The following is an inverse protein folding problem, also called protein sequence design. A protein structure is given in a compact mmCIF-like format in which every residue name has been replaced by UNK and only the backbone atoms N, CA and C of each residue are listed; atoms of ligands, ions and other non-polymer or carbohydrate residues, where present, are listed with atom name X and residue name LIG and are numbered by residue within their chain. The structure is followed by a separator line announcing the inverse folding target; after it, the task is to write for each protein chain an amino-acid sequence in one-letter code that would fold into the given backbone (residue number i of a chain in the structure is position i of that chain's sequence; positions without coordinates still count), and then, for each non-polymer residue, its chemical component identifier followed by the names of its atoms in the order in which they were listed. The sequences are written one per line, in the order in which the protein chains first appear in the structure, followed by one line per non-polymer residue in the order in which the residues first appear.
data_IF_917561095164
#
_entry.id   IF_917561095164
#
_cell.length_a   1.000
_cell.length_b   1.000
_cell.length_c   1.000
_cell.angle_alpha   90.00
_cell.angle_beta   90.00
_cell.angle_gamma   90.00
#
_symmetry.space_group_name_H-M   'P 1'
#
loop_
_entity.id
_entity.type
_entity.pdbx_description
1 polymer ?
2 water ?
#
# COMPACT_ATOMS: atom_id res chain seq x y z
N UNK A 8 11.66 22.93 4.59
CA UNK A 8 11.29 22.82 6.04
C UNK A 8 12.05 21.70 6.76
N UNK A 9 13.31 21.94 7.10
CA UNK A 9 14.07 20.89 7.78
C UNK A 9 13.48 20.47 9.12
N UNK A 10 13.85 19.28 9.56
CA UNK A 10 13.37 18.77 10.84
C UNK A 10 14.50 17.99 11.46
N UNK A 11 14.53 17.96 12.78
CA UNK A 11 15.57 17.25 13.48
C UNK A 11 14.96 16.33 14.53
N UNK A 12 15.45 15.09 14.56
CA UNK A 12 14.96 14.13 15.55
C UNK A 12 16.10 14.00 16.52
N UNK A 13 15.78 13.93 17.80
CA UNK A 13 16.79 13.80 18.84
C UNK A 13 16.52 12.55 19.63
N UNK A 14 17.59 11.92 20.10
CA UNK A 14 17.52 10.68 20.84
C UNK A 14 16.34 10.67 21.81
N UNK A 15 15.48 9.67 21.67
CA UNK A 15 14.31 9.54 22.52
C UNK A 15 14.62 8.71 23.73
N UNK A 16 13.89 9.00 24.79
CA UNK A 16 14.06 8.31 26.06
C UNK A 16 13.33 6.98 26.15
N UNK A 17 12.42 6.74 25.22
CA UNK A 17 11.66 5.51 25.27
C UNK A 17 10.29 5.86 24.74
N UNK A 18 9.83 5.13 23.73
CA UNK A 18 8.54 5.42 23.14
C UNK A 18 7.45 4.54 23.73
N UNK A 19 6.28 5.11 23.90
CA UNK A 19 5.20 4.29 24.40
C UNK A 19 3.89 4.89 23.97
N UNK A 20 2.89 4.04 23.78
CA UNK A 20 1.60 4.51 23.36
C UNK A 20 0.98 3.48 22.46
N UNK A 21 -0.30 3.64 22.20
CA UNK A 21 -1.02 2.72 21.33
C UNK A 21 -1.44 3.63 20.22
N UNK A 22 -1.12 3.28 18.98
CA UNK A 22 -1.50 4.14 17.91
C UNK A 22 -2.16 3.38 16.81
N UNK A 23 -3.01 4.08 16.07
CA UNK A 23 -3.60 3.43 14.94
C UNK A 23 -3.05 4.26 13.77
N UNK A 24 -2.79 3.61 12.66
CA UNK A 24 -2.23 4.23 11.48
C UNK A 24 -3.34 4.53 10.46
N UNK A 25 -3.17 5.57 9.64
CA UNK A 25 -4.21 5.83 8.65
C UNK A 25 -4.42 4.60 7.77
N UNK A 26 -5.69 4.31 7.49
CA UNK A 26 -6.03 3.14 6.70
C UNK A 26 -5.25 2.98 5.42
N UNK A 27 -5.09 1.74 5.00
CA UNK A 27 -4.41 1.45 3.77
C UNK A 27 -5.31 1.94 2.61
N UNK A 28 -4.72 2.58 1.62
CA UNK A 28 -5.46 3.10 0.47
C UNK A 28 -6.08 1.98 -0.36
N UNK A 29 -5.31 0.92 -0.61
CA UNK A 29 -5.80 -0.19 -1.43
C UNK A 29 -6.97 -0.92 -0.79
N UNK A 30 -6.85 -1.24 0.48
CA UNK A 30 -7.94 -1.90 1.15
C UNK A 30 -9.12 -0.95 1.32
N UNK A 31 -8.85 0.34 1.54
CA UNK A 31 -9.93 1.30 1.67
C UNK A 31 -10.67 1.37 0.34
N UNK A 32 -9.92 1.49 -0.75
CA UNK A 32 -10.53 1.56 -2.06
C UNK A 32 -11.39 0.34 -2.30
N UNK A 33 -10.83 -0.84 -2.11
CA UNK A 33 -11.63 -2.01 -2.37
C UNK A 33 -12.82 -2.17 -1.44
N UNK A 34 -12.69 -1.71 -0.20
CA UNK A 34 -13.79 -1.82 0.74
C UNK A 34 -14.93 -0.94 0.25
N UNK A 35 -14.60 0.26 -0.18
CA UNK A 35 -15.62 1.15 -0.65
C UNK A 35 -16.25 0.63 -1.94
N UNK A 36 -15.43 0.18 -2.88
CA UNK A 36 -15.97 -0.35 -4.14
C UNK A 36 -16.83 -1.59 -3.91
N UNK A 37 -16.29 -2.54 -3.17
CA UNK A 37 -17.03 -3.76 -2.91
C UNK A 37 -18.24 -3.45 -2.05
N UNK A 38 -18.10 -2.47 -1.17
CA UNK A 38 -19.22 -2.09 -0.34
C UNK A 38 -20.37 -1.61 -1.20
N UNK A 39 -20.06 -0.85 -2.25
CA UNK A 39 -21.09 -0.34 -3.14
C UNK A 39 -21.61 -1.39 -4.12
N UNK A 40 -20.78 -2.37 -4.45
CA UNK A 40 -21.20 -3.41 -5.37
C UNK A 40 -21.98 -4.54 -4.72
N UNK A 41 -21.61 -4.90 -3.49
CA UNK A 41 -22.24 -6.02 -2.82
C UNK A 41 -23.68 -5.82 -2.45
N UNK A 42 -24.38 -6.93 -2.29
CA UNK A 42 -25.77 -6.93 -1.89
C UNK A 42 -25.72 -6.74 -0.40
N UNK A 43 -26.63 -5.93 0.12
CA UNK A 43 -26.66 -5.74 1.55
C UNK A 43 -25.82 -4.55 1.94
N UNK A 44 -25.63 -4.41 3.24
CA UNK A 44 -24.92 -3.26 3.77
C UNK A 44 -23.51 -3.54 4.22
N UNK A 45 -22.63 -2.59 3.93
CA UNK A 45 -21.24 -2.69 4.35
C UNK A 45 -21.03 -1.49 5.25
N UNK A 46 -20.28 -1.71 6.33
CA UNK A 46 -19.95 -0.66 7.28
C UNK A 46 -18.43 -0.63 7.32
N UNK A 47 -17.88 0.54 7.06
CA UNK A 47 -16.45 0.69 7.03
C UNK A 47 -15.99 1.74 8.02
N UNK A 48 -14.99 1.38 8.81
CA UNK A 48 -14.40 2.32 9.73
C UNK A 48 -12.92 2.33 9.35
N UNK A 49 -12.21 3.40 9.70
CA UNK A 49 -10.79 3.45 9.38
C UNK A 49 -10.48 3.72 7.91
N UNK A 50 -11.50 4.09 7.15
CA UNK A 50 -11.34 4.37 5.74
C UNK A 50 -10.30 5.46 5.45
N UNK A 51 -9.39 5.20 4.53
CA UNK A 51 -8.45 6.23 4.15
C UNK A 51 -9.28 6.95 3.09
N UNK A 52 -9.74 8.16 3.39
CA UNK A 52 -10.58 8.88 2.45
C UNK A 52 -9.74 9.66 1.46
N UNK A 53 -8.96 8.93 0.66
CA UNK A 53 -8.12 9.57 -0.34
C UNK A 53 -8.84 9.67 -1.67
N UNK A 54 -8.16 10.26 -2.65
CA UNK A 54 -8.73 10.46 -3.96
C UNK A 54 -9.32 9.21 -4.61
N UNK A 55 -8.58 8.11 -4.54
CA UNK A 55 -9.08 6.86 -5.14
C UNK A 55 -10.35 6.39 -4.44
N UNK A 56 -10.36 6.41 -3.12
CA UNK A 56 -11.55 5.99 -2.38
C UNK A 56 -12.69 6.96 -2.67
N UNK A 57 -12.45 8.25 -2.44
CA UNK A 57 -13.48 9.26 -2.69
C UNK A 57 -14.05 9.16 -4.09
N UNK A 58 -13.18 9.24 -5.08
CA UNK A 58 -13.67 9.17 -6.44
C UNK A 58 -14.38 7.86 -6.73
N UNK A 59 -13.88 6.77 -6.16
CA UNK A 59 -14.52 5.49 -6.44
C UNK A 59 -15.88 5.44 -5.77
N UNK A 60 -15.96 6.03 -4.59
CA UNK A 60 -17.23 6.07 -3.90
C UNK A 60 -18.22 6.91 -4.71
N UNK A 61 -17.75 8.00 -5.29
CA UNK A 61 -18.59 8.89 -6.09
C UNK A 61 -19.11 8.10 -7.29
N UNK A 62 -18.24 7.27 -7.87
CA UNK A 62 -18.67 6.49 -9.01
C UNK A 62 -19.66 5.42 -8.60
N UNK A 63 -19.42 4.80 -7.46
CA UNK A 63 -20.33 3.75 -7.00
C UNK A 63 -21.67 4.40 -6.73
N UNK A 64 -21.64 5.58 -6.14
CA UNK A 64 -22.89 6.28 -5.88
C UNK A 64 -23.56 6.60 -7.21
N UNK A 65 -22.78 7.08 -8.18
CA UNK A 65 -23.32 7.41 -9.49
C UNK A 65 -23.99 6.19 -10.14
N UNK A 66 -23.60 5.00 -9.70
CA UNK A 66 -24.17 3.79 -10.27
C UNK A 66 -25.14 3.07 -9.34
N UNK A 67 -25.65 3.78 -8.34
CA UNK A 67 -26.67 3.19 -7.50
C UNK A 67 -26.36 2.87 -6.06
N UNK A 68 -25.09 2.83 -5.69
CA UNK A 68 -24.76 2.52 -4.32
C UNK A 68 -25.24 3.66 -3.43
N UNK A 69 -25.73 3.32 -2.25
CA UNK A 69 -26.20 4.32 -1.32
C UNK A 69 -25.12 4.40 -0.25
N UNK A 70 -24.51 5.57 -0.15
CA UNK A 70 -23.41 5.79 0.79
C UNK A 70 -23.70 6.88 1.79
N UNK A 71 -23.30 6.66 3.04
CA UNK A 71 -23.51 7.67 4.07
C UNK A 71 -22.48 7.39 5.15
N UNK A 72 -22.14 8.43 5.92
CA UNK A 72 -21.18 8.22 6.98
C UNK A 72 -21.86 8.65 8.25
N UNK A 73 -21.82 7.76 9.23
CA UNK A 73 -22.42 8.04 10.52
C UNK A 73 -21.37 7.74 11.57
N UNK A 74 -21.01 8.76 12.34
CA UNK A 74 -19.99 8.59 13.33
C UNK A 74 -18.71 8.39 12.54
N UNK A 75 -17.94 7.41 12.92
CA UNK A 75 -16.69 7.14 12.22
C UNK A 75 -16.91 6.03 11.23
N UNK A 76 -18.18 5.73 10.96
CA UNK A 76 -18.53 4.63 10.08
C UNK A 76 -19.20 4.96 8.76
N UNK A 77 -18.60 4.49 7.67
CA UNK A 77 -19.22 4.66 6.37
C UNK A 77 -20.16 3.49 6.26
N UNK A 78 -21.38 3.77 5.81
CA UNK A 78 -22.40 2.76 5.64
C UNK A 78 -22.76 2.76 4.19
N UNK A 79 -22.61 1.61 3.58
CA UNK A 79 -22.90 1.50 2.18
C UNK A 79 -23.93 0.44 1.90
N UNK A 80 -24.97 0.83 1.19
CA UNK A 80 -25.96 -0.16 0.80
C UNK A 80 -25.61 -0.35 -0.67
N UNK A 81 -25.08 -1.53 -0.95
CA UNK A 81 -24.64 -1.84 -2.31
C UNK A 81 -25.76 -2.21 -3.24
N UNK A 82 -25.45 -2.23 -4.53
CA UNK A 82 -26.43 -2.52 -5.56
C UNK A 82 -26.53 -4.01 -5.87
N UNK A 83 -25.66 -4.83 -5.26
CA UNK A 83 -25.64 -6.25 -5.56
C UNK A 83 -24.74 -6.47 -6.78
N UNK A 84 -23.95 -7.54 -6.80
CA UNK A 84 -23.09 -7.79 -7.95
C UNK A 84 -23.91 -7.82 -9.25
N UNK A 85 -23.46 -7.09 -10.27
CA UNK A 85 -24.19 -7.06 -11.52
C UNK A 85 -25.33 -6.07 -11.40
N UNK A 86 -25.35 -5.33 -10.31
CA UNK A 86 -26.44 -4.40 -10.09
C UNK A 86 -26.17 -2.96 -10.37
N UNK A 87 -24.97 -2.66 -10.85
CA UNK A 87 -24.60 -1.29 -11.15
C UNK A 87 -25.56 -0.63 -12.11
N UNK A 88 -25.89 0.60 -11.81
CA UNK A 88 -26.79 1.36 -12.63
C UNK A 88 -25.96 2.24 -13.55
N UNK A 89 -26.44 2.42 -14.76
CA UNK A 89 -25.75 3.24 -15.71
C UNK A 89 -25.56 4.67 -15.15
N UNK A 90 -24.31 5.17 -15.15
CA UNK A 90 -24.08 6.53 -14.62
C UNK A 90 -24.71 7.57 -15.53
N UNK A 91 -25.24 8.62 -14.92
CA UNK A 91 -25.89 9.71 -15.66
C UNK A 91 -24.87 10.70 -16.17
N UNK A 92 -23.62 10.53 -15.78
CA UNK A 92 -22.62 11.47 -16.23
C UNK A 92 -21.25 10.84 -16.17
N UNK A 93 -20.27 11.47 -16.80
CA UNK A 93 -18.94 10.90 -16.75
C UNK A 93 -18.45 10.71 -15.32
N UNK A 94 -17.62 9.70 -15.15
CA UNK A 94 -17.06 9.40 -13.86
C UNK A 94 -15.72 10.09 -13.85
N UNK A 95 -15.63 11.19 -13.12
CA UNK A 95 -14.40 11.96 -13.06
C UNK A 95 -13.51 11.40 -11.97
N UNK A 96 -12.32 10.97 -12.32
CA UNK A 96 -11.46 10.43 -11.29
C UNK A 96 -10.37 11.37 -10.85
N UNK A 97 -10.53 12.64 -11.21
CA UNK A 97 -9.53 13.63 -10.85
C UNK A 97 -8.17 13.08 -11.19
N UNK A 98 -7.36 12.88 -10.17
CA UNK A 98 -6.03 12.32 -10.41
C UNK A 98 -5.93 10.88 -9.88
N UNK A 99 -7.05 10.31 -9.46
CA UNK A 99 -7.06 8.95 -8.90
C UNK A 99 -6.94 7.90 -9.99
N UNK A 100 -5.72 7.63 -10.39
CA UNK A 100 -5.44 6.67 -11.45
C UNK A 100 -5.87 5.26 -11.08
N UNK A 101 -5.61 4.88 -9.83
CA UNK A 101 -5.96 3.53 -9.41
C UNK A 101 -7.46 3.36 -9.36
N UNK A 102 -8.14 4.29 -8.70
CA UNK A 102 -9.58 4.22 -8.61
C UNK A 102 -10.16 4.22 -10.01
N UNK A 103 -9.52 4.93 -10.92
CA UNK A 103 -10.02 5.01 -12.26
C UNK A 103 -9.89 3.69 -12.98
N UNK A 104 -8.70 3.13 -12.93
CA UNK A 104 -8.45 1.88 -13.61
C UNK A 104 -9.25 0.71 -13.06
N UNK A 105 -9.42 0.65 -11.75
CA UNK A 105 -10.16 -0.46 -11.20
C UNK A 105 -11.62 -0.31 -11.50
N UNK A 106 -12.08 0.92 -11.49
CA UNK A 106 -13.48 1.17 -11.78
C UNK A 106 -13.76 0.79 -13.22
N UNK A 107 -12.80 1.08 -14.09
CA UNK A 107 -12.95 0.74 -15.51
C UNK A 107 -13.11 -0.75 -15.61
N UNK A 108 -12.27 -1.47 -14.87
CA UNK A 108 -12.35 -2.92 -14.92
C UNK A 108 -13.71 -3.39 -14.47
N UNK A 109 -14.17 -2.82 -13.36
CA UNK A 109 -15.45 -3.19 -12.76
C UNK A 109 -16.61 -2.90 -13.70
N UNK A 110 -16.65 -1.66 -14.15
CA UNK A 110 -17.72 -1.13 -14.98
C UNK A 110 -17.71 -1.38 -16.49
N UNK A 111 -16.52 -1.53 -17.07
CA UNK A 111 -16.44 -1.75 -18.50
C UNK A 111 -17.26 -2.92 -18.97
N UNK A 112 -17.34 -3.98 -18.15
CA UNK A 112 -18.11 -5.14 -18.55
C UNK A 112 -19.62 -4.97 -18.38
N UNK A 113 -20.05 -3.82 -17.89
CA UNK A 113 -21.48 -3.60 -17.76
C UNK A 113 -22.02 -3.09 -19.09
N UNK A 114 -23.22 -3.53 -19.39
CA UNK A 114 -23.86 -3.18 -20.63
C UNK A 114 -24.53 -1.81 -20.59
N UNK A 115 -23.73 -0.81 -20.27
CA UNK A 115 -24.18 0.56 -20.32
C UNK A 115 -22.94 1.39 -20.61
N UNK A 116 -23.13 2.59 -21.10
CA UNK A 116 -22.00 3.43 -21.39
C UNK A 116 -21.45 4.04 -20.12
N UNK A 117 -20.13 4.05 -20.04
CA UNK A 117 -19.43 4.61 -18.90
C UNK A 117 -18.35 5.47 -19.51
N UNK A 118 -18.24 6.72 -19.04
CA UNK A 118 -17.20 7.59 -19.53
C UNK A 118 -16.35 7.97 -18.34
N UNK A 119 -15.05 7.85 -18.52
CA UNK A 119 -14.11 8.19 -17.48
C UNK A 119 -13.32 9.38 -17.96
N UNK A 120 -13.16 10.35 -17.08
CA UNK A 120 -12.38 11.55 -17.38
C UNK A 120 -11.59 11.77 -16.11
N UNK A 121 -10.61 12.67 -16.20
CA UNK A 121 -9.78 12.97 -15.06
C UNK A 121 -9.06 14.27 -15.32
N UNK A 122 -8.25 14.70 -14.36
CA UNK A 122 -7.53 15.95 -14.53
C UNK A 122 -6.42 15.77 -15.58
N UNK A 123 -5.72 16.85 -15.88
CA UNK A 123 -4.64 16.84 -16.87
C UNK A 123 -3.63 15.73 -16.57
N UNK A 124 -3.27 15.62 -15.31
CA UNK A 124 -2.32 14.62 -14.90
C UNK A 124 -2.76 13.21 -15.31
N UNK A 125 -3.89 12.76 -14.78
CA UNK A 125 -4.38 11.42 -15.07
C UNK A 125 -4.67 11.20 -16.55
N UNK A 126 -5.09 12.25 -17.24
CA UNK A 126 -5.41 12.14 -18.66
C UNK A 126 -4.21 11.75 -19.53
N UNK A 127 -2.98 11.94 -19.02
CA UNK A 127 -1.82 11.57 -19.80
C UNK A 127 -1.41 10.13 -19.53
N UNK A 128 -1.93 9.56 -18.44
CA UNK A 128 -1.59 8.19 -18.08
C UNK A 128 -2.19 7.13 -18.99
N UNK A 129 -1.39 6.13 -19.35
CA UNK A 129 -1.80 5.03 -20.23
C UNK A 129 -2.82 4.17 -19.47
N UNK A 130 -3.83 3.71 -20.16
CA UNK A 130 -4.85 2.90 -19.52
C UNK A 130 -4.92 1.56 -20.20
N UNK A 131 -4.19 1.43 -21.31
CA UNK A 131 -4.21 0.22 -22.10
C UNK A 131 -4.03 -1.10 -21.37
N UNK A 132 -3.24 -1.10 -20.30
CA UNK A 132 -3.01 -2.34 -19.55
C UNK A 132 -4.31 -2.86 -18.95
N UNK A 133 -5.24 -1.93 -18.73
CA UNK A 133 -6.55 -2.30 -18.21
C UNK A 133 -7.55 -2.39 -19.36
N UNK A 134 -7.44 -1.49 -20.31
CA UNK A 134 -8.37 -1.49 -21.43
C UNK A 134 -8.25 -2.71 -22.33
N UNK A 135 -7.03 -3.19 -22.52
CA UNK A 135 -6.82 -4.35 -23.37
C UNK A 135 -7.59 -5.57 -22.91
N UNK A 136 -7.44 -5.96 -21.63
CA UNK A 136 -8.19 -7.14 -21.19
C UNK A 136 -9.69 -6.92 -21.21
N UNK A 137 -10.12 -5.68 -21.01
CA UNK A 137 -11.53 -5.38 -21.07
C UNK A 137 -12.03 -5.64 -22.51
N UNK A 138 -11.25 -5.22 -23.51
CA UNK A 138 -11.63 -5.44 -24.90
C UNK A 138 -11.73 -6.95 -25.19
N UNK A 139 -10.84 -7.71 -24.55
CA UNK A 139 -10.81 -9.15 -24.72
C UNK A 139 -12.04 -9.79 -24.11
N UNK A 140 -12.68 -9.07 -23.21
CA UNK A 140 -13.88 -9.60 -22.60
C UNK A 140 -15.10 -9.12 -23.34
N UNK A 141 -14.89 -8.34 -24.41
CA UNK A 141 -16.00 -7.88 -25.21
C UNK A 141 -16.39 -6.43 -24.98
N UNK A 142 -15.61 -5.72 -24.19
CA UNK A 142 -15.95 -4.34 -23.91
C UNK A 142 -15.61 -3.41 -25.05
N UNK A 143 -16.54 -2.55 -25.42
CA UNK A 143 -16.22 -1.59 -26.47
C UNK A 143 -15.49 -0.47 -25.76
N UNK A 144 -14.31 -0.14 -26.25
CA UNK A 144 -13.52 0.91 -25.67
C UNK A 144 -13.35 2.05 -26.64
N UNK A 145 -13.58 3.25 -26.16
CA UNK A 145 -13.39 4.46 -26.93
C UNK A 145 -12.46 5.23 -26.03
N UNK A 146 -11.25 5.51 -26.52
CA UNK A 146 -10.28 6.22 -25.73
C UNK A 146 -9.47 7.16 -26.60
N UNK A 147 -8.62 7.94 -25.96
CA UNK A 147 -7.78 8.87 -26.67
C UNK A 147 -6.43 8.21 -26.90
N UNK A 148 -5.60 8.93 -27.64
CA UNK A 148 -4.22 8.58 -27.95
C UNK A 148 -3.86 7.13 -27.79
N UNK A 149 -2.89 6.90 -26.91
CA UNK A 149 -2.41 5.57 -26.63
C UNK A 149 -3.21 5.06 -25.46
N UNK A 150 -4.53 4.98 -25.68
CA UNK A 150 -5.45 4.49 -24.68
C UNK A 150 -5.41 5.34 -23.42
N UNK A 151 -5.77 6.60 -23.57
CA UNK A 151 -5.78 7.51 -22.44
C UNK A 151 -7.16 8.11 -22.34
N UNK A 152 -7.44 8.70 -21.19
CA UNK A 152 -8.71 9.35 -20.95
C UNK A 152 -8.77 10.53 -21.91
N UNK A 153 -9.98 10.99 -22.23
CA UNK A 153 -11.20 10.36 -21.70
C UNK A 153 -11.45 9.01 -22.34
N UNK A 154 -12.11 8.14 -21.59
CA UNK A 154 -12.42 6.82 -22.09
C UNK A 154 -13.90 6.55 -21.93
N UNK A 155 -14.50 6.00 -22.97
CA UNK A 155 -15.88 5.61 -22.85
C UNK A 155 -15.88 4.11 -22.99
N UNK A 156 -16.59 3.45 -22.08
CA UNK A 156 -16.69 2.01 -22.10
C UNK A 156 -18.13 1.62 -22.24
N UNK A 157 -18.34 0.50 -22.92
CA UNK A 157 -19.64 -0.06 -23.09
C UNK A 157 -19.41 -1.55 -23.17
N UNK A 158 -19.82 -2.25 -22.12
CA UNK A 158 -19.65 -3.68 -22.11
C UNK A 158 -20.69 -4.32 -23.00
N UNK A 159 -20.45 -5.58 -23.42
CA UNK A 159 -21.37 -6.31 -24.28
C UNK A 159 -22.50 -6.73 -23.34
N UNK A 160 -23.61 -7.21 -23.88
CA UNK A 160 -24.70 -7.65 -23.03
C UNK A 160 -24.19 -8.76 -22.14
N UNK A 161 -23.36 -9.63 -22.70
CA UNK A 161 -22.82 -10.73 -21.93
C UNK A 161 -21.34 -10.82 -22.25
N UNK A 162 -20.50 -10.46 -21.27
CA UNK A 162 -19.07 -10.52 -21.54
C UNK A 162 -18.52 -11.94 -21.49
N UNK A 163 -17.33 -12.12 -22.02
CA UNK A 163 -16.76 -13.43 -21.97
C UNK A 163 -15.69 -13.44 -20.93
N UNK A 164 -15.65 -14.51 -20.11
CA UNK A 164 -14.60 -14.58 -19.11
C UNK A 164 -13.34 -14.83 -19.93
N UNK A 165 -12.18 -14.53 -19.37
CA UNK A 165 -10.95 -14.74 -20.08
C UNK A 165 -9.92 -15.33 -19.13
N UNK A 166 -8.86 -15.85 -19.69
CA UNK A 166 -7.79 -16.39 -18.91
C UNK A 166 -6.70 -15.43 -19.29
N UNK A 167 -6.46 -14.49 -18.38
CA UNK A 167 -5.49 -13.45 -18.61
C UNK A 167 -4.16 -13.66 -17.92
N UNK A 168 -3.11 -13.75 -18.72
CA UNK A 168 -1.77 -13.91 -18.21
C UNK A 168 -1.30 -12.49 -18.21
N UNK A 169 -1.18 -11.91 -17.03
CA UNK A 169 -0.74 -10.53 -16.93
C UNK A 169 0.61 -10.43 -17.58
N UNK A 170 0.67 -9.81 -18.78
CA UNK A 170 1.94 -9.67 -19.51
C UNK A 170 3.10 -9.30 -18.58
N UNK A 171 2.77 -8.57 -17.52
CA UNK A 171 3.77 -8.17 -16.56
C UNK A 171 3.16 -8.04 -15.17
N UNK A 172 3.64 -8.88 -14.25
CA UNK A 172 3.17 -8.84 -12.87
C UNK A 172 2.67 -7.46 -12.49
N UNK A 173 1.35 -7.35 -12.32
CA UNK A 173 0.69 -6.10 -11.95
C UNK A 173 -0.55 -6.39 -11.11
N UNK A 174 -0.52 -5.97 -9.86
CA UNK A 174 -1.64 -6.20 -8.97
C UNK A 174 -2.87 -5.46 -9.51
N UNK A 175 -2.63 -4.31 -10.10
CA UNK A 175 -3.69 -3.48 -10.63
C UNK A 175 -4.39 -4.07 -11.84
N UNK A 176 -3.62 -4.64 -12.75
CA UNK A 176 -4.17 -5.23 -13.95
C UNK A 176 -4.95 -6.45 -13.51
N UNK A 177 -4.33 -7.25 -12.64
CA UNK A 177 -4.98 -8.43 -12.10
C UNK A 177 -6.30 -7.99 -11.47
N UNK A 178 -6.23 -6.91 -10.70
CA UNK A 178 -7.41 -6.40 -10.02
C UNK A 178 -8.46 -5.99 -11.01
N UNK A 179 -8.08 -5.25 -12.04
CA UNK A 179 -9.03 -4.79 -13.03
C UNK A 179 -9.71 -5.98 -13.71
N UNK A 180 -8.94 -7.02 -14.04
CA UNK A 180 -9.53 -8.16 -14.71
C UNK A 180 -10.50 -8.91 -13.77
N UNK A 181 -10.09 -9.11 -12.52
CA UNK A 181 -10.97 -9.80 -11.58
C UNK A 181 -12.28 -9.03 -11.37
N UNK A 182 -12.20 -7.72 -11.25
CA UNK A 182 -13.40 -6.91 -11.07
C UNK A 182 -14.26 -7.09 -12.30
N UNK A 183 -13.63 -7.06 -13.48
CA UNK A 183 -14.35 -7.26 -14.73
C UNK A 183 -15.02 -8.62 -14.67
N UNK A 184 -14.32 -9.57 -14.08
CA UNK A 184 -14.86 -10.92 -14.00
C UNK A 184 -16.14 -11.00 -13.19
N UNK A 185 -16.31 -10.08 -12.24
CA UNK A 185 -17.50 -10.09 -11.40
C UNK A 185 -18.87 -10.04 -12.12
N UNK A 186 -18.91 -9.36 -13.25
CA UNK A 186 -20.15 -9.23 -14.00
C UNK A 186 -20.10 -10.11 -15.23
N UNK A 187 -19.17 -11.05 -15.23
CA UNK A 187 -18.98 -11.92 -16.37
C UNK A 187 -19.35 -13.36 -16.00
N UNK A 188 -20.20 -13.99 -16.81
CA UNK A 188 -20.59 -15.38 -16.53
C UNK A 188 -19.37 -16.26 -16.70
N UNK A 189 -19.31 -17.35 -15.94
CA UNK A 189 -18.18 -18.23 -16.09
C UNK A 189 -17.00 -17.85 -15.22
N UNK A 190 -15.86 -18.44 -15.51
CA UNK A 190 -14.69 -18.23 -14.70
C UNK A 190 -13.66 -17.35 -15.34
N UNK A 191 -13.36 -16.24 -14.69
CA UNK A 191 -12.33 -15.35 -15.17
C UNK A 191 -11.09 -15.81 -14.41
N UNK A 192 -9.99 -15.92 -15.14
CA UNK A 192 -8.78 -16.38 -14.51
C UNK A 192 -7.67 -15.44 -14.82
N UNK A 193 -6.88 -15.15 -13.80
CA UNK A 193 -5.73 -14.31 -13.98
C UNK A 193 -4.57 -15.16 -13.56
N UNK A 194 -3.55 -15.18 -14.41
CA UNK A 194 -2.35 -15.92 -14.12
C UNK A 194 -1.26 -14.89 -14.03
N UNK A 195 -0.62 -14.80 -12.87
CA UNK A 195 0.48 -13.86 -12.73
C UNK A 195 1.73 -14.67 -12.43
N UNK A 196 2.85 -14.32 -13.08
CA UNK A 196 4.13 -15.03 -12.89
C UNK A 196 4.58 -15.08 -11.44
N UNK A 197 4.33 -13.98 -10.73
CA UNK A 197 4.72 -13.89 -9.34
C UNK A 197 3.50 -13.37 -8.62
N UNK A 198 3.41 -13.66 -7.33
CA UNK A 198 2.30 -13.18 -6.55
C UNK A 198 2.51 -11.69 -6.35
N UNK A 199 1.50 -10.90 -6.67
CA UNK A 199 1.55 -9.45 -6.48
C UNK A 199 0.53 -9.18 -5.40
N UNK A 200 0.40 -7.93 -4.93
CA UNK A 200 -0.60 -7.63 -3.91
C UNK A 200 -1.89 -8.32 -4.31
N UNK A 201 -2.51 -8.97 -3.33
CA UNK A 201 -3.71 -9.72 -3.59
C UNK A 201 -4.91 -9.19 -2.83
N UNK A 202 -4.97 -7.89 -2.64
CA UNK A 202 -6.12 -7.37 -1.92
C UNK A 202 -7.43 -7.59 -2.63
N UNK A 203 -7.42 -7.57 -3.95
CA UNK A 203 -8.67 -7.78 -4.65
C UNK A 203 -9.11 -9.20 -4.38
N UNK A 204 -8.17 -10.14 -4.48
CA UNK A 204 -8.50 -11.55 -4.23
C UNK A 204 -9.02 -11.71 -2.80
N UNK A 205 -8.27 -11.18 -1.85
CA UNK A 205 -8.61 -11.28 -0.44
C UNK A 205 -9.96 -10.65 -0.14
N UNK A 206 -10.16 -9.42 -0.60
CA UNK A 206 -11.41 -8.74 -0.32
C UNK A 206 -12.61 -9.37 -1.08
N UNK A 207 -12.36 -9.90 -2.27
CA UNK A 207 -13.44 -10.55 -3.00
C UNK A 207 -13.89 -11.72 -2.11
N UNK A 208 -12.94 -12.50 -1.64
CA UNK A 208 -13.26 -13.63 -0.78
C UNK A 208 -13.92 -13.10 0.49
N UNK A 209 -13.41 -11.98 1.00
CA UNK A 209 -14.00 -11.43 2.21
C UNK A 209 -15.46 -11.03 2.00
N UNK A 210 -15.82 -10.72 0.76
CA UNK A 210 -17.19 -10.32 0.46
C UNK A 210 -18.03 -11.49 -0.03
N UNK A 211 -17.51 -12.69 0.10
CA UNK A 211 -18.26 -13.87 -0.28
C UNK A 211 -18.12 -14.38 -1.69
N UNK A 212 -17.14 -13.87 -2.44
CA UNK A 212 -16.96 -14.30 -3.82
C UNK A 212 -16.35 -15.69 -3.85
N UNK A 213 -16.64 -16.40 -4.93
CA UNK A 213 -16.08 -17.74 -5.12
C UNK A 213 -14.80 -17.53 -5.94
N UNK A 214 -13.71 -17.30 -5.23
CA UNK A 214 -12.42 -17.06 -5.85
C UNK A 214 -11.39 -17.96 -5.21
N UNK A 215 -10.56 -18.57 -6.07
CA UNK A 215 -9.53 -19.45 -5.59
C UNK A 215 -8.21 -19.05 -6.22
N UNK A 216 -7.13 -19.49 -5.58
CA UNK A 216 -5.81 -19.19 -6.06
C UNK A 216 -5.03 -20.49 -6.07
N UNK A 217 -4.47 -20.78 -7.21
CA UNK A 217 -3.67 -21.97 -7.37
C UNK A 217 -2.26 -21.44 -7.57
N UNK A 218 -1.29 -22.10 -6.94
CA UNK A 218 0.11 -21.71 -7.11
C UNK A 218 0.81 -22.98 -7.57
N UNK A 219 1.61 -22.89 -8.64
CA UNK A 219 2.33 -24.07 -9.12
C UNK A 219 3.71 -24.07 -8.51
N UNK A 220 4.49 -25.10 -8.81
CA UNK A 220 5.85 -25.22 -8.28
C UNK A 220 6.68 -23.95 -8.44
N UNK A 221 6.49 -23.21 -9.52
CA UNK A 221 7.25 -21.99 -9.73
C UNK A 221 6.67 -20.76 -9.08
N UNK A 222 5.64 -20.93 -8.27
CA UNK A 222 5.05 -19.76 -7.65
C UNK A 222 4.11 -19.03 -8.59
N UNK A 223 3.97 -19.49 -9.83
CA UNK A 223 3.02 -18.85 -10.74
C UNK A 223 1.62 -19.05 -10.12
N UNK A 224 0.87 -17.97 -10.04
CA UNK A 224 -0.46 -18.00 -9.43
C UNK A 224 -1.60 -17.97 -10.41
N UNK A 225 -2.56 -18.85 -10.19
CA UNK A 225 -3.72 -18.87 -11.04
C UNK A 225 -4.90 -18.53 -10.15
N UNK A 226 -5.41 -17.32 -10.36
CA UNK A 226 -6.52 -16.83 -9.60
C UNK A 226 -7.76 -17.05 -10.45
N UNK A 227 -8.71 -17.81 -9.92
CA UNK A 227 -9.91 -18.08 -10.65
C UNK A 227 -11.07 -17.42 -9.94
N UNK A 228 -11.90 -16.72 -10.70
CA UNK A 228 -13.05 -16.09 -10.10
C UNK A 228 -14.35 -16.46 -10.80
N UNK A 229 -15.29 -16.97 -10.03
CA UNK A 229 -16.57 -17.30 -10.61
C UNK A 229 -17.32 -15.98 -10.72
N UNK A 230 -17.60 -15.59 -11.96
CA UNK A 230 -18.28 -14.32 -12.23
C UNK A 230 -19.75 -14.34 -11.92
N UNK A 231 -20.33 -13.15 -11.85
CA UNK A 231 -21.74 -13.00 -11.57
C UNK A 231 -22.20 -13.77 -10.33
N UNK A 232 -21.28 -13.95 -9.39
CA UNK A 232 -21.61 -14.65 -8.16
C UNK A 232 -22.00 -13.59 -7.14
N UNK A 233 -22.35 -14.02 -5.93
CA UNK A 233 -22.74 -13.02 -4.98
C UNK A 233 -21.57 -12.34 -4.29
N UNK A 234 -21.88 -11.16 -3.77
CA UNK A 234 -20.96 -10.35 -2.99
C UNK A 234 -21.95 -9.84 -1.97
N UNK A 235 -21.61 -9.93 -0.69
CA UNK A 235 -22.52 -9.46 0.35
C UNK A 235 -21.78 -8.54 1.30
N UNK A 236 -22.55 -7.63 1.88
CA UNK A 236 -22.05 -6.63 2.79
C UNK A 236 -21.22 -7.16 3.95
N UNK A 237 -20.23 -6.37 4.32
CA UNK A 237 -19.31 -6.73 5.39
C UNK A 237 -19.06 -5.59 6.32
N UNK A 238 -18.57 -5.92 7.51
CA UNK A 238 -18.20 -4.94 8.50
C UNK A 238 -16.70 -4.91 8.35
N UNK A 239 -16.18 -3.78 7.89
CA UNK A 239 -14.76 -3.65 7.67
C UNK A 239 -14.12 -2.51 8.44
N UNK A 240 -13.11 -2.85 9.22
CA UNK A 240 -12.35 -1.84 9.94
C UNK A 240 -11.07 -1.86 9.11
N UNK A 241 -10.88 -0.86 8.29
CA UNK A 241 -9.73 -0.84 7.42
C UNK A 241 -8.37 -0.84 8.14
N UNK A 242 -7.53 -1.84 7.84
CA UNK A 242 -6.18 -2.05 8.38
C UNK A 242 -5.36 -0.83 8.02
N UNK A 243 -4.34 -0.53 8.81
CA UNK A 243 -3.53 0.63 8.51
C UNK A 243 -2.58 0.46 7.36
N UNK A 244 -2.14 1.59 6.82
CA UNK A 244 -1.16 1.62 5.72
C UNK A 244 0.14 0.98 6.25
N UNK A 245 0.60 -0.09 5.60
CA UNK A 245 1.83 -0.78 6.03
C UNK A 245 3.06 0.10 6.01
N UNK A 246 3.19 0.94 4.98
CA UNK A 246 4.34 1.80 4.86
C UNK A 246 4.37 2.84 5.96
N UNK A 247 3.20 3.32 6.38
CA UNK A 247 3.17 4.34 7.42
C UNK A 247 3.40 3.71 8.77
N UNK A 248 2.93 2.48 8.88
CA UNK A 248 3.05 1.68 10.08
C UNK A 248 4.54 1.52 10.39
N UNK A 249 5.31 1.31 9.34
CA UNK A 249 6.75 1.08 9.42
C UNK A 249 7.50 1.99 10.37
N UNK A 250 7.18 3.28 10.37
CA UNK A 250 7.93 4.21 11.19
C UNK A 250 7.81 4.05 12.69
N UNK A 251 6.58 4.10 13.24
CA UNK A 251 6.52 3.92 14.69
C UNK A 251 6.97 2.50 15.02
N UNK A 252 6.68 1.57 14.12
CA UNK A 252 7.08 0.18 14.33
C UNK A 252 8.59 0.12 14.50
N UNK A 253 9.32 0.69 13.55
CA UNK A 253 10.77 0.65 13.66
C UNK A 253 11.25 1.53 14.81
N UNK A 254 10.64 2.68 15.00
CA UNK A 254 11.05 3.55 16.09
C UNK A 254 10.94 2.84 17.45
N UNK A 255 9.85 2.11 17.65
CA UNK A 255 9.63 1.39 18.91
C UNK A 255 10.65 0.25 19.09
N UNK A 256 11.03 -0.40 18.00
CA UNK A 256 11.99 -1.48 18.05
C UNK A 256 13.37 -0.96 18.39
N UNK A 257 13.72 0.19 17.80
CA UNK A 257 15.02 0.81 17.96
C UNK A 257 15.26 1.64 19.22
N UNK A 258 14.34 2.53 19.56
CA UNK A 258 14.50 3.39 20.73
C UNK A 258 14.39 2.53 21.97
N UNK A 259 15.46 2.46 22.77
CA UNK A 259 15.33 1.60 23.95
C UNK A 259 14.31 2.08 24.99
N UNK A 260 13.78 1.13 25.74
CA UNK A 260 12.78 1.44 26.75
C UNK A 260 11.44 1.73 26.10
N UNK A 261 11.30 1.33 24.85
CA UNK A 261 10.06 1.57 24.12
C UNK A 261 9.15 0.36 24.16
N UNK A 262 7.87 0.64 24.25
CA UNK A 262 6.87 -0.41 24.28
C UNK A 262 5.69 0.27 23.61
N UNK A 263 5.43 -0.09 22.36
CA UNK A 263 4.36 0.53 21.60
C UNK A 263 3.40 -0.49 21.01
N UNK A 264 2.13 -0.16 21.05
CA UNK A 264 1.15 -1.04 20.46
C UNK A 264 0.59 -0.31 19.24
N UNK A 265 0.69 -0.97 18.09
CA UNK A 265 0.15 -0.38 16.87
C UNK A 265 -1.08 -1.18 16.55
N UNK A 266 -2.20 -0.47 16.48
CA UNK A 266 -3.47 -1.13 16.23
C UNK A 266 -3.78 -1.31 14.77
N UNK A 267 -4.55 -2.36 14.50
CA UNK A 267 -5.06 -2.62 13.17
C UNK A 267 -3.97 -2.63 12.09
N UNK A 268 -3.02 -3.52 12.25
CA UNK A 268 -1.91 -3.65 11.31
C UNK A 268 -2.25 -4.70 10.28
N UNK A 269 -2.10 -4.35 9.01
CA UNK A 269 -2.38 -5.32 7.95
C UNK A 269 -1.28 -6.36 8.04
N UNK A 270 -1.67 -7.63 8.04
CA UNK A 270 -0.71 -8.72 8.12
C UNK A 270 -0.63 -9.54 6.84
N UNK A 271 -1.15 -9.00 5.76
CA UNK A 271 -1.12 -9.64 4.45
C UNK A 271 0.35 -9.65 4.05
N UNK A 272 0.94 -10.85 3.84
CA UNK A 272 2.34 -11.03 3.45
C UNK A 272 2.77 -10.29 2.21
N UNK A 273 1.84 -9.96 1.31
CA UNK A 273 2.23 -9.22 0.12
C UNK A 273 2.50 -7.75 0.47
N UNK A 274 2.25 -7.35 1.72
CA UNK A 274 2.45 -5.95 2.11
C UNK A 274 3.40 -5.79 3.28
N UNK A 275 3.73 -6.89 3.92
CA UNK A 275 4.53 -6.88 5.13
C UNK A 275 5.97 -7.38 5.08
N UNK A 276 6.63 -7.23 3.94
CA UNK A 276 8.02 -7.64 3.83
C UNK A 276 8.86 -7.01 4.94
N UNK A 277 8.56 -5.76 5.28
CA UNK A 277 9.31 -5.07 6.33
C UNK A 277 9.11 -5.79 7.67
N UNK A 278 7.86 -6.00 8.04
CA UNK A 278 7.58 -6.68 9.30
C UNK A 278 8.26 -8.06 9.31
N UNK A 279 8.11 -8.79 8.22
CA UNK A 279 8.73 -10.10 8.12
C UNK A 279 10.24 -9.97 8.30
N UNK A 280 10.84 -8.99 7.62
CA UNK A 280 12.27 -8.79 7.73
C UNK A 280 12.66 -8.46 9.17
N UNK A 281 11.94 -7.53 9.78
CA UNK A 281 12.24 -7.18 11.16
C UNK A 281 12.11 -8.38 12.09
N UNK A 282 11.12 -9.22 11.84
CA UNK A 282 10.93 -10.40 12.67
C UNK A 282 12.19 -11.27 12.55
N UNK A 283 12.66 -11.47 11.32
CA UNK A 283 13.86 -12.29 11.10
C UNK A 283 15.05 -11.66 11.80
N UNK A 284 15.03 -10.32 11.89
CA UNK A 284 16.11 -9.58 12.54
C UNK A 284 15.95 -9.66 14.05
N UNK A 285 14.99 -10.47 14.49
CA UNK A 285 14.76 -10.65 15.91
C UNK A 285 13.93 -9.58 16.58
N UNK A 286 13.12 -8.86 15.80
CA UNK A 286 12.29 -7.80 16.38
C UNK A 286 11.28 -8.39 17.36
N UNK A 287 11.17 -7.75 18.52
CA UNK A 287 10.21 -8.18 19.54
C UNK A 287 8.87 -7.59 19.13
N UNK A 288 8.21 -8.24 18.18
CA UNK A 288 6.92 -7.78 17.70
C UNK A 288 5.94 -8.82 18.13
N UNK A 289 5.05 -8.45 19.03
CA UNK A 289 4.06 -9.41 19.45
C UNK A 289 2.78 -9.17 18.66
N UNK A 290 2.35 -10.22 17.98
CA UNK A 290 1.14 -10.15 17.17
C UNK A 290 -0.01 -10.48 18.11
N UNK A 291 -0.92 -9.54 18.31
CA UNK A 291 -2.02 -9.78 19.20
C UNK A 291 -3.34 -9.50 18.50
N UNK A 292 -4.43 -9.93 19.12
CA UNK A 292 -5.77 -9.75 18.59
C UNK A 292 -5.86 -10.01 17.11
N UNK A 293 -5.33 -11.16 16.65
CA UNK A 293 -5.41 -11.41 15.20
C UNK A 293 -6.88 -11.57 14.79
N UNK A 294 -7.19 -11.08 13.61
CA UNK A 294 -8.55 -11.22 13.11
C UNK A 294 -8.54 -10.92 11.64
N UNK A 295 -9.71 -11.05 11.04
CA UNK A 295 -9.89 -10.77 9.64
C UNK A 295 -10.69 -9.48 9.50
N UNK A 296 -10.40 -8.77 8.41
CA UNK A 296 -11.08 -7.54 8.06
C UNK A 296 -11.26 -7.62 6.55
N UNK A 297 -12.50 -7.75 6.12
CA UNK A 297 -12.77 -7.85 4.70
C UNK A 297 -11.91 -8.92 4.05
N UNK A 298 -11.65 -10.02 4.75
CA UNK A 298 -10.83 -11.07 4.18
C UNK A 298 -9.34 -10.88 4.36
N UNK A 299 -8.94 -9.78 4.97
CA UNK A 299 -7.53 -9.52 5.19
C UNK A 299 -7.12 -9.90 6.62
N UNK A 300 -5.91 -10.43 6.75
CA UNK A 300 -5.40 -10.76 8.06
C UNK A 300 -4.99 -9.47 8.72
N UNK A 301 -5.46 -9.31 9.94
CA UNK A 301 -5.17 -8.12 10.70
C UNK A 301 -4.80 -8.50 12.11
N UNK A 302 -3.97 -7.67 12.73
CA UNK A 302 -3.60 -7.91 14.11
C UNK A 302 -3.11 -6.59 14.64
N UNK A 303 -2.93 -6.52 15.94
CA UNK A 303 -2.33 -5.33 16.49
C UNK A 303 -0.95 -5.84 16.80
N UNK A 304 0.00 -4.93 16.87
CA UNK A 304 1.36 -5.32 17.17
C UNK A 304 1.83 -4.59 18.39
N UNK A 305 2.33 -5.36 19.35
CA UNK A 305 2.88 -4.75 20.52
C UNK A 305 4.36 -4.85 20.22
N UNK A 306 4.96 -3.69 20.04
CA UNK A 306 6.35 -3.60 19.66
C UNK A 306 7.21 -3.11 20.81
N UNK A 307 8.18 -3.93 21.20
CA UNK A 307 9.08 -3.54 22.28
C UNK A 307 10.48 -3.38 21.74
N UNK A 308 11.24 -2.52 22.41
CA UNK A 308 12.62 -2.24 22.05
C UNK A 308 13.30 -3.57 21.92
N UNK A 309 14.02 -3.77 20.82
CA UNK A 309 14.72 -5.02 20.60
C UNK A 309 16.12 -4.76 20.12
N UNK A 310 16.92 -5.80 20.12
CA UNK A 310 18.25 -5.71 19.60
C UNK A 310 18.07 -6.39 18.25
N UNK A 311 18.17 -5.61 17.17
CA UNK A 311 17.99 -6.18 15.84
C UNK A 311 19.30 -6.78 15.38
N UNK A 312 19.19 -7.85 14.61
CA UNK A 312 20.36 -8.54 14.08
C UNK A 312 20.29 -8.48 12.57
N UNK A 313 21.43 -8.22 11.95
CA UNK A 313 21.45 -8.13 10.51
C UNK A 313 21.02 -9.42 9.83
N UNK A 314 20.35 -9.26 8.70
CA UNK A 314 19.92 -10.42 7.93
C UNK A 314 20.14 -10.03 6.50
N UNK A 315 19.95 -11.00 5.61
CA UNK A 315 20.05 -10.76 4.19
C UNK A 315 18.63 -10.72 3.73
N UNK A 316 18.26 -9.67 3.02
CA UNK A 316 16.89 -9.54 2.55
C UNK A 316 16.84 -9.99 1.10
N UNK A 317 16.12 -11.09 0.82
CA UNK A 317 16.03 -11.59 -0.56
C UNK A 317 15.35 -10.61 -1.49
N UNK A 318 15.84 -10.58 -2.72
CA UNK A 318 15.28 -9.69 -3.72
C UNK A 318 13.78 -9.95 -3.94
N UNK A 319 13.37 -11.20 -3.81
CA UNK A 319 11.96 -11.52 -4.04
C UNK A 319 11.04 -10.97 -2.95
N UNK A 320 11.60 -10.36 -1.92
CA UNK A 320 10.76 -9.81 -0.87
C UNK A 320 10.49 -8.34 -1.12
N UNK A 321 11.34 -7.76 -1.95
CA UNK A 321 11.26 -6.35 -2.28
C UNK A 321 9.87 -5.83 -2.62
N UNK A 322 9.12 -6.56 -3.47
CA UNK A 322 7.77 -6.10 -3.82
C UNK A 322 6.89 -5.91 -2.59
N UNK A 323 7.00 -6.84 -1.63
CA UNK A 323 6.18 -6.77 -0.42
C UNK A 323 6.63 -5.66 0.51
N UNK A 324 7.66 -4.91 0.15
CA UNK A 324 8.12 -3.84 1.06
C UNK A 324 8.89 -2.79 0.30
N UNK A 325 8.52 -2.59 -0.96
CA UNK A 325 9.20 -1.63 -1.80
C UNK A 325 9.44 -0.28 -1.14
N UNK A 326 8.42 0.29 -0.50
CA UNK A 326 8.60 1.59 0.12
C UNK A 326 9.24 1.57 1.50
N UNK A 327 9.57 0.38 1.97
CA UNK A 327 10.16 0.28 3.29
C UNK A 327 11.65 0.13 3.32
N UNK A 328 12.28 0.18 2.16
CA UNK A 328 13.73 0.02 2.19
C UNK A 328 14.36 1.19 2.92
N UNK A 329 13.80 2.40 2.74
CA UNK A 329 14.46 3.46 3.49
C UNK A 329 14.44 3.18 5.00
N UNK A 330 13.27 2.91 5.61
CA UNK A 330 13.29 2.66 7.05
C UNK A 330 13.98 1.37 7.45
N UNK A 331 13.95 0.36 6.59
CA UNK A 331 14.66 -0.87 6.96
C UNK A 331 16.17 -0.59 7.02
N UNK A 332 16.65 0.22 6.08
CA UNK A 332 18.07 0.54 6.02
C UNK A 332 18.44 1.31 7.28
N UNK A 333 17.52 2.13 7.77
CA UNK A 333 17.76 2.87 8.99
C UNK A 333 17.78 1.86 10.17
N UNK A 334 16.86 0.89 10.15
CA UNK A 334 16.80 -0.12 11.20
C UNK A 334 18.11 -0.92 11.19
N UNK A 335 18.60 -1.18 9.98
CA UNK A 335 19.85 -1.91 9.79
C UNK A 335 21.03 -1.17 10.40
N UNK A 336 20.95 0.16 10.40
CA UNK A 336 22.04 0.97 10.96
C UNK A 336 22.17 0.75 12.47
N UNK A 337 21.17 0.11 13.08
CA UNK A 337 21.21 -0.16 14.51
C UNK A 337 21.11 -1.66 14.80
N UNK A 338 21.35 -2.45 13.77
CA UNK A 338 21.29 -3.90 13.94
C UNK A 338 22.68 -4.49 14.03
N UNK A 339 22.77 -5.63 14.71
CA UNK A 339 24.04 -6.32 14.87
C UNK A 339 24.52 -6.75 13.50
N UNK A 340 25.82 -6.63 13.29
CA UNK A 340 26.40 -7.06 12.02
C UNK A 340 25.91 -6.32 10.81
N UNK A 341 25.85 -7.04 9.71
CA UNK A 341 25.41 -6.43 8.49
C UNK A 341 24.06 -6.91 8.03
N UNK A 342 23.38 -6.02 7.31
CA UNK A 342 22.12 -6.34 6.73
C UNK A 342 22.40 -6.19 5.25
N UNK A 343 21.99 -7.17 4.46
CA UNK A 343 22.22 -7.11 3.04
C UNK A 343 20.91 -7.04 2.33
N UNK A 344 20.71 -5.96 1.59
CA UNK A 344 19.47 -5.78 0.85
C UNK A 344 19.80 -5.86 -0.62
N UNK A 345 19.30 -6.91 -1.27
CA UNK A 345 19.52 -7.16 -2.70
C UNK A 345 18.32 -6.76 -3.53
N UNK A 346 18.53 -6.60 -4.83
CA UNK A 346 17.45 -6.22 -5.71
C UNK A 346 17.64 -4.84 -6.32
N UNK A 347 18.24 -4.81 -7.50
CA UNK A 347 18.48 -3.56 -8.23
C UNK A 347 17.31 -3.32 -9.15
N UNK A 348 16.51 -4.37 -9.33
CA UNK A 348 15.34 -4.34 -10.19
C UNK A 348 14.83 -2.92 -10.44
N UNK A 349 13.90 -2.47 -9.61
CA UNK A 349 13.33 -1.16 -9.82
C UNK A 349 13.18 -0.23 -8.62
N UNK A 350 14.29 0.38 -8.22
CA UNK A 350 14.25 1.38 -7.16
C UNK A 350 14.26 2.63 -8.04
N UNK A 351 13.46 2.49 -9.11
CA UNK A 351 13.26 3.45 -10.20
C UNK A 351 13.99 2.79 -11.38
N UNK A 352 13.83 1.46 -11.47
CA UNK A 352 14.48 0.64 -12.48
C UNK A 352 15.98 0.86 -12.36
N UNK A 353 16.39 1.24 -11.14
CA UNK A 353 17.79 1.53 -10.85
C UNK A 353 18.20 0.97 -9.49
N UNK A 354 19.50 1.08 -9.20
CA UNK A 354 20.08 0.64 -7.94
C UNK A 354 21.00 1.73 -7.41
N UNK A 355 20.49 2.96 -7.44
CA UNK A 355 21.20 4.15 -6.97
C UNK A 355 20.28 5.36 -7.01
N UNK A 356 18.99 5.10 -7.23
CA UNK A 356 18.01 6.17 -7.29
C UNK A 356 17.27 6.13 -5.95
N UNK A 357 17.42 7.19 -5.15
CA UNK A 357 16.81 7.24 -3.83
C UNK A 357 17.35 6.08 -3.00
N UNK A 358 17.97 5.11 -3.68
CA UNK A 358 18.61 4.01 -3.00
C UNK A 358 19.90 4.68 -2.57
N UNK A 359 20.41 5.55 -3.44
CA UNK A 359 21.62 6.30 -3.15
C UNK A 359 21.31 7.31 -2.08
N UNK A 360 20.13 7.93 -2.15
CA UNK A 360 19.73 8.91 -1.15
C UNK A 360 19.76 8.25 0.23
N UNK A 361 19.22 7.04 0.34
CA UNK A 361 19.23 6.36 1.60
C UNK A 361 20.67 6.11 2.03
N UNK A 362 21.46 5.51 1.14
CA UNK A 362 22.86 5.24 1.45
C UNK A 362 23.54 6.55 1.87
N UNK A 363 23.32 7.61 1.10
CA UNK A 363 23.96 8.86 1.45
C UNK A 363 23.53 9.40 2.82
N UNK A 364 22.24 9.31 3.11
CA UNK A 364 21.71 9.79 4.37
C UNK A 364 22.35 9.03 5.51
N UNK A 365 22.47 7.72 5.31
CA UNK A 365 23.09 6.87 6.31
C UNK A 365 24.52 7.31 6.51
N UNK A 366 25.27 7.40 5.41
CA UNK A 366 26.65 7.80 5.51
C UNK A 366 26.76 9.16 6.18
N UNK A 367 25.90 10.07 5.75
CA UNK A 367 25.91 11.40 6.34
C UNK A 367 25.76 11.23 7.84
N UNK A 368 25.07 10.15 8.24
CA UNK A 368 24.88 9.97 9.65
C UNK A 368 25.78 8.95 10.34
N UNK A 369 27.00 8.86 9.80
CA UNK A 369 28.02 7.99 10.35
C UNK A 369 27.79 6.51 10.16
N UNK A 370 26.85 6.14 9.31
CA UNK A 370 26.59 4.74 9.13
C UNK A 370 27.54 4.07 8.15
N UNK A 371 28.11 2.96 8.60
CA UNK A 371 29.02 2.18 7.79
C UNK A 371 28.16 1.35 6.86
N UNK A 372 28.04 1.77 5.62
CA UNK A 372 27.26 1.02 4.67
C UNK A 372 27.87 1.10 3.28
N UNK A 373 27.56 0.11 2.46
CA UNK A 373 28.08 0.04 1.11
C UNK A 373 26.94 -0.08 0.13
N UNK A 374 26.91 0.86 -0.79
CA UNK A 374 25.89 0.86 -1.82
C UNK A 374 26.47 0.22 -3.07
N UNK A 375 25.83 -0.83 -3.55
CA UNK A 375 26.32 -1.49 -4.74
C UNK A 375 25.30 -1.29 -5.84
N UNK A 376 25.54 -1.90 -6.99
CA UNK A 376 24.61 -1.79 -8.10
C UNK A 376 23.57 -2.91 -7.95
N UNK A 377 23.78 -3.79 -6.96
CA UNK A 377 22.84 -4.88 -6.74
C UNK A 377 22.40 -5.02 -5.30
N UNK A 378 23.23 -4.58 -4.36
CA UNK A 378 22.85 -4.69 -2.97
C UNK A 378 23.35 -3.56 -2.09
N UNK A 379 22.52 -3.21 -1.11
CA UNK A 379 22.87 -2.18 -0.15
C UNK A 379 23.28 -2.95 1.08
N UNK A 380 24.47 -2.67 1.59
CA UNK A 380 24.95 -3.35 2.77
C UNK A 380 25.10 -2.35 3.90
N UNK A 381 24.48 -2.66 5.02
CA UNK A 381 24.55 -1.80 6.17
C UNK A 381 25.06 -2.57 7.37
N UNK A 382 26.08 -2.01 8.02
CA UNK A 382 26.64 -2.60 9.21
C UNK A 382 26.11 -1.69 10.30
N UNK A 383 25.38 -2.27 11.25
CA UNK A 383 24.78 -1.46 12.29
C UNK A 383 25.55 -1.25 13.57
N UNK A 384 24.98 -0.40 14.42
CA UNK A 384 25.53 -0.05 15.71
C UNK A 384 24.30 0.10 16.60
N UNK A 385 23.83 -1.02 17.18
CA UNK A 385 22.65 -0.98 18.04
C UNK A 385 22.56 0.16 19.03
N UNK A 386 23.66 0.53 19.66
CA UNK A 386 23.57 1.63 20.61
C UNK A 386 23.61 3.00 19.96
N UNK A 387 23.65 3.02 18.63
CA UNK A 387 23.65 4.27 17.90
C UNK A 387 24.82 5.19 18.17
N UNK A 388 25.81 4.71 18.92
CA UNK A 388 26.96 5.55 19.21
C UNK A 388 27.69 5.92 17.93
N UNK A 389 28.05 7.20 17.84
CA UNK A 389 28.74 7.67 16.67
C UNK A 389 27.79 7.95 15.51
N UNK A 390 26.52 7.59 15.66
CA UNK A 390 25.58 7.83 14.56
C UNK A 390 24.86 9.16 14.70
N UNK A 391 24.20 9.57 13.62
CA UNK A 391 23.52 10.84 13.65
C UNK A 391 24.55 11.88 13.23
N UNK A 392 24.27 13.15 13.45
CA UNK A 392 25.24 14.12 13.02
C UNK A 392 25.16 15.33 13.91
N UNK A 393 26.18 15.47 14.75
CA UNK A 393 26.25 16.55 15.71
C UNK A 393 26.37 17.94 15.08
N UNK A 394 26.76 18.02 13.81
CA UNK A 394 26.89 19.33 13.18
C UNK A 394 25.57 19.82 12.59
N UNK A 395 24.55 18.97 12.62
CA UNK A 395 23.28 19.38 12.09
C UNK A 395 23.17 19.10 10.60
N UNK A 396 24.17 18.44 10.04
CA UNK A 396 24.16 18.10 8.62
C UNK A 396 22.79 17.49 8.29
N UNK A 397 22.11 18.08 7.31
CA UNK A 397 20.79 17.59 6.95
C UNK A 397 20.82 16.55 5.85
N UNK A 398 20.03 15.50 6.02
CA UNK A 398 19.94 14.44 5.01
C UNK A 398 19.17 15.01 3.82
N UNK A 399 19.66 14.76 2.60
CA UNK A 399 18.98 15.23 1.39
C UNK A 399 17.83 14.24 1.14
N UNK A 400 16.61 14.69 1.39
CA UNK A 400 15.43 13.85 1.21
C UNK A 400 15.04 13.68 -0.25
N UNK A 401 15.44 14.63 -1.08
CA UNK A 401 15.10 14.57 -2.50
C UNK A 401 13.60 14.47 -2.64
N UNK A 402 12.91 15.24 -1.79
CA UNK A 402 11.46 15.29 -1.77
C UNK A 402 10.82 13.94 -1.53
N UNK A 403 11.60 13.04 -0.94
CA UNK A 403 11.09 11.71 -0.66
C UNK A 403 10.64 11.60 0.79
N UNK A 404 9.33 11.55 0.98
CA UNK A 404 8.76 11.47 2.32
C UNK A 404 9.33 10.26 3.09
N UNK A 405 9.59 9.17 2.38
CA UNK A 405 10.13 7.96 3.05
C UNK A 405 11.51 8.19 3.66
N UNK A 406 12.33 8.96 2.97
CA UNK A 406 13.65 9.26 3.47
C UNK A 406 13.54 10.24 4.63
N UNK A 407 12.67 11.23 4.49
CA UNK A 407 12.50 12.20 5.54
C UNK A 407 12.09 11.51 6.83
N UNK A 408 11.08 10.64 6.75
CA UNK A 408 10.60 9.98 7.96
C UNK A 408 11.54 8.93 8.50
N UNK A 409 12.18 8.20 7.62
CA UNK A 409 13.11 7.15 8.06
C UNK A 409 14.26 7.77 8.82
N UNK A 410 14.77 8.89 8.33
CA UNK A 410 15.88 9.51 9.02
C UNK A 410 15.43 10.27 10.29
N UNK A 411 14.19 10.72 10.33
CA UNK A 411 13.72 11.34 11.56
C UNK A 411 13.63 10.21 12.59
N UNK A 412 13.19 9.04 12.15
CA UNK A 412 13.13 7.91 13.06
C UNK A 412 14.57 7.64 13.49
N UNK A 413 15.49 7.71 12.55
CA UNK A 413 16.87 7.44 12.93
C UNK A 413 17.35 8.32 14.06
N UNK A 414 17.04 9.61 14.02
CA UNK A 414 17.48 10.54 15.06
C UNK A 414 16.96 10.26 16.47
N UNK A 415 15.92 9.45 16.57
CA UNK A 415 15.35 9.10 17.85
C UNK A 415 16.26 8.10 18.55
N UNK A 416 17.14 7.49 17.78
CA UNK A 416 18.02 6.44 18.29
C UNK A 416 19.51 6.77 18.28
N UNK A 417 19.96 7.47 17.23
CA UNK A 417 21.35 7.82 17.10
C UNK A 417 21.83 8.68 18.27
N UNK A 418 23.08 8.49 18.65
CA UNK A 418 23.68 9.26 19.72
C UNK A 418 23.57 10.74 19.36
N UNK A 419 23.84 11.07 18.11
CA UNK A 419 23.77 12.45 17.66
C UNK A 419 22.50 12.62 16.84
N UNK A 420 21.91 13.82 16.86
CA UNK A 420 20.67 14.11 16.11
C UNK A 420 20.74 13.86 14.63
N UNK A 421 19.58 13.66 14.03
CA UNK A 421 19.56 13.45 12.62
C UNK A 421 18.66 14.54 12.10
N UNK A 422 19.12 15.21 11.05
CA UNK A 422 18.32 16.27 10.45
C UNK A 422 18.02 15.88 9.02
N UNK A 423 16.83 16.23 8.58
CA UNK A 423 16.42 15.95 7.23
C UNK A 423 16.27 17.33 6.64
N UNK A 424 16.65 17.48 5.37
CA UNK A 424 16.60 18.80 4.79
C UNK A 424 15.18 19.29 4.63
N UNK A 425 14.24 18.36 4.62
CA UNK A 425 12.87 18.75 4.45
C UNK A 425 11.87 17.75 4.99
N UNK A 426 10.82 18.27 5.61
CA UNK A 426 9.79 17.39 6.15
C UNK A 426 8.44 17.68 5.48
N UNK A 427 8.38 18.73 4.67
CA UNK A 427 7.11 19.10 4.06
C UNK A 427 6.47 17.91 3.33
N UNK A 428 7.28 17.14 2.63
CA UNK A 428 6.73 15.99 1.92
C UNK A 428 6.03 15.00 2.83
N UNK A 429 6.28 15.08 4.14
CA UNK A 429 5.63 14.15 5.05
C UNK A 429 4.13 14.48 5.14
N UNK A 430 3.80 15.76 5.05
CA UNK A 430 2.41 16.20 5.10
C UNK A 430 1.62 15.56 3.95
N UNK A 431 2.28 15.32 2.83
CA UNK A 431 1.65 14.77 1.65
C UNK A 431 1.59 13.25 1.63
N UNK A 432 2.19 12.60 2.62
CA UNK A 432 2.18 11.15 2.61
C UNK A 432 1.67 10.53 3.90
N UNK A 433 2.14 11.06 5.01
CA UNK A 433 1.77 10.55 6.32
C UNK A 433 1.72 11.79 7.20
N UNK A 434 0.79 12.70 6.89
CA UNK A 434 0.64 13.94 7.65
C UNK A 434 0.54 13.78 9.17
N UNK A 435 0.00 12.66 9.64
CA UNK A 435 -0.09 12.50 11.09
C UNK A 435 1.23 12.03 11.68
N UNK A 436 2.24 11.84 10.82
CA UNK A 436 3.53 11.39 11.29
C UNK A 436 4.07 12.15 12.50
N UNK A 437 4.20 13.46 12.35
CA UNK A 437 4.72 14.30 13.41
C UNK A 437 3.97 14.14 14.73
N UNK A 438 2.64 14.21 14.67
CA UNK A 438 1.83 14.09 15.88
C UNK A 438 1.90 12.71 16.52
N UNK A 439 1.74 11.69 15.70
CA UNK A 439 1.77 10.32 16.18
C UNK A 439 3.09 10.04 16.89
N UNK A 440 4.18 10.38 16.21
CA UNK A 440 5.52 10.15 16.72
C UNK A 440 5.76 10.93 17.99
N UNK A 441 5.44 12.22 17.96
CA UNK A 441 5.64 13.04 19.15
C UNK A 441 4.75 12.46 20.24
N UNK A 442 3.57 12.01 19.86
CA UNK A 442 2.67 11.44 20.85
C UNK A 442 3.31 10.26 21.56
N UNK A 443 4.11 9.50 20.83
CA UNK A 443 4.78 8.34 21.42
C UNK A 443 5.98 8.72 22.25
N UNK A 444 6.33 10.00 22.24
CA UNK A 444 7.48 10.44 22.99
C UNK A 444 8.67 10.76 22.09
N UNK A 445 8.44 10.78 20.79
CA UNK A 445 9.54 11.10 19.88
C UNK A 445 9.76 12.60 19.91
N UNK A 446 11.03 13.03 19.88
CA UNK A 446 11.33 14.46 19.88
C UNK A 446 11.81 14.86 18.51
N UNK A 447 10.91 15.48 17.76
CA UNK A 447 11.19 15.94 16.41
C UNK A 447 10.93 17.43 16.31
N UNK A 448 12.00 18.18 16.17
CA UNK A 448 11.91 19.62 16.08
C UNK A 448 11.78 20.01 14.62
N UNK A 449 10.72 20.75 14.32
CA UNK A 449 10.45 21.18 12.96
C UNK A 449 10.88 22.62 12.77
N UNK A 450 11.69 22.85 11.75
CA UNK A 450 12.20 24.17 11.40
C UNK A 450 11.15 25.29 11.59
#
# INVERSE_FOLDING_TARGET
MSHGASSRPATARKSSGLSGTVRIPGDKSISHRSFMFGGLASGETRITGLLEGEDVINTGKAMQAMGARIRKEGDTWIIDGVGNGGLLAPEAPLDFGNAATGCRLTMGLVGVYDFDSTFIGDASLTKRPMGRVLNPLREMGVQVKSEDGDRLPVTLRGPKTPTPITYRVPMASAQVKSAVLLAGLNTPGITTVIEPIMTRDHTEKMLQGFGANLTVETDADGVRTIRLEGRGKLTGQVIDVPGDPSSTAFPLVAALLVPGSDVTILNVLMNPTRTGLILTLQEMGADIEVINPRLAGGEDVADLRVRSSTLKGVTVPEDRAPSMIDEYPILAVAAAFAEGATVMNGLEELRVKESDRLSAVANGLKLNGVDCDEGETSLVVRGRPDGKGLGNASGAAVATHLDHRIAMSFLVMGLVSENPVTVDDATMIATSFPEFMDLMAGLGAKIELSDTKAA
#
